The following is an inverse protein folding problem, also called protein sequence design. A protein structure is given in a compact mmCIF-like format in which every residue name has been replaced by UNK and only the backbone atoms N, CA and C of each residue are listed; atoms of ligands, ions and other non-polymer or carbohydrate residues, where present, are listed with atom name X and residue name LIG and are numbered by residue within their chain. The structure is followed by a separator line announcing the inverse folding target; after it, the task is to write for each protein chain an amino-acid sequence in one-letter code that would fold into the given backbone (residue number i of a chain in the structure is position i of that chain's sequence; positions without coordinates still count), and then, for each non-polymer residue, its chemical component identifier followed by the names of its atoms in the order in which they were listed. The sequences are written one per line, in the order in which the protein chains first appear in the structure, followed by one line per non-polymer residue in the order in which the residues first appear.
data_IF_071808597954
#
_entry.id   IF_071808597954
#
_cell.length_a   1.000
_cell.length_b   1.000
_cell.length_c   1.000
_cell.angle_alpha   90.00
_cell.angle_beta   90.00
_cell.angle_gamma   90.00
#
_symmetry.space_group_name_H-M   'P 1'
#
loop_
_entity.id
_entity.type
_entity.pdbx_description
1 polymer ?
#
# COMPACT_ATOMS: atom_id res chain seq x y z
N UNK A 1 -0.65 -7.35 -19.48
CA UNK A 1 -0.36 -7.57 -17.45
C UNK A 1 -0.12 -8.60 -17.62
N UNK A 2 -0.11 -9.30 -16.53
CA UNK A 2 0.70 -10.41 -16.04
C UNK A 2 -0.13 -11.89 -16.40
N UNK A 3 -1.92 -11.00 -16.85
CA UNK A 3 -3.28 -11.93 -16.93
C UNK A 3 -2.70 -12.42 -18.93
N UNK A 4 -2.36 -11.64 -19.21
CA UNK A 4 -2.38 -12.03 -20.84
C UNK A 4 -1.07 -12.65 -21.22
N UNK A 5 -0.26 -12.83 -19.84
CA UNK A 5 0.88 -13.62 -20.75
C UNK A 5 0.93 -15.40 -19.52
N UNK A 6 -0.15 -15.19 -18.69
CA UNK A 6 -0.41 -16.19 -18.20
C UNK A 6 0.91 -16.71 -16.88
N UNK A 7 1.51 -15.51 -16.58
CA UNK A 7 2.83 -15.78 -15.52
C UNK A 7 2.15 -15.49 -14.01
N UNK A 8 0.88 -15.88 -14.05
CA UNK A 8 0.90 -15.10 -12.33
C UNK A 8 1.51 -15.28 -11.48
N UNK A 9 1.65 -16.92 -11.30
CA UNK A 9 2.20 -17.89 -10.08
C UNK A 9 3.79 -17.24 -10.28
N UNK A 10 4.26 -17.27 -11.12
CA UNK A 10 5.88 -16.04 -10.59
C UNK A 10 5.34 -14.55 -10.43
N UNK A 11 4.37 -14.21 -10.54
CA UNK A 11 4.53 -13.18 -9.67
C UNK A 11 3.77 -12.84 -8.25
N UNK A 12 3.48 -14.16 -8.17
CA UNK A 12 3.44 -14.27 -6.35
C UNK A 12 4.08 -15.08 -6.09
N UNK A 13 5.22 -15.55 -6.69
CA UNK A 13 6.55 -16.09 -6.11
C UNK A 13 7.48 -14.85 -6.26
N UNK A 14 7.29 -13.81 -6.86
CA UNK A 14 7.92 -12.16 -6.48
C UNK A 14 7.65 -11.56 -5.72
N UNK A 15 6.49 -11.50 -5.11
CA UNK A 15 5.40 -10.31 -4.41
C UNK A 15 5.98 -11.41 -2.66
N UNK A 16 5.58 -12.95 -2.70
CA UNK A 16 6.09 -13.64 -1.90
C UNK A 16 7.95 -13.22 -1.02
N UNK A 17 8.64 -13.59 -2.33
CA UNK A 17 10.05 -13.07 -1.67
C UNK A 17 10.40 -11.85 -1.54
N UNK A 18 9.56 -10.56 -2.21
CA UNK A 18 9.59 -9.65 -1.57
C UNK A 18 8.96 -9.10 -0.20
N UNK A 19 7.44 -9.79 0.35
CA UNK A 19 7.02 -9.52 1.63
C UNK A 19 8.26 -10.27 2.44
N UNK A 20 8.63 -11.40 2.49
CA UNK A 20 9.55 -12.21 3.34
C UNK A 20 11.12 -11.57 3.19
N UNK A 21 10.94 -10.49 2.77
CA UNK A 21 12.61 -9.77 3.32
C UNK A 21 12.51 -8.67 4.23
N UNK A 22 11.21 -8.40 4.96
CA UNK A 22 11.09 -7.77 5.87
C UNK A 22 11.31 -8.66 6.83
N UNK A 23 11.68 -7.60 7.91
CA UNK A 23 11.63 -8.48 9.36
C UNK A 23 10.79 -8.08 10.70
N UNK A 24 10.51 -6.65 10.22
CA UNK A 24 9.77 -5.94 11.53
C UNK A 24 8.23 -5.61 10.81
N UNK A 25 8.69 -4.76 9.38
CA UNK A 25 7.30 -3.63 9.45
C UNK A 25 7.54 -3.77 7.67
N UNK A 26 6.73 -3.72 7.07
CA UNK A 26 6.50 -4.03 5.46
C UNK A 26 5.71 -2.68 4.71
N UNK A 27 6.59 -2.06 3.98
CA UNK A 27 5.11 -0.41 3.41
C UNK A 27 4.97 -0.91 2.23
N UNK A 28 4.17 -1.16 1.33
CA UNK A 28 3.74 -1.06 0.29
C UNK A 28 3.23 -0.27 -0.43
N UNK A 29 3.80 0.51 -1.21
CA UNK A 29 3.26 1.78 -2.15
C UNK A 29 2.91 1.75 -3.61
N UNK A 30 1.75 2.50 -3.90
CA UNK A 30 1.08 2.64 -5.14
C UNK A 30 0.79 4.25 -5.66
N UNK A 31 0.82 4.17 -6.66
CA UNK A 31 0.27 5.44 -7.43
C UNK A 31 -0.84 5.30 -7.92
N UNK A 32 -1.33 6.62 -7.90
CA UNK A 32 -2.76 6.32 -8.48
C UNK A 32 -2.86 6.64 -10.19
N UNK A 33 -1.77 7.51 -10.46
CA UNK A 33 -1.13 7.57 -11.85
C UNK A 33 0.04 7.57 -12.32
N UNK A 34 0.89 7.07 -13.25
CA UNK A 34 2.03 6.61 -13.71
C UNK A 34 2.35 7.14 -15.09
N UNK A 35 3.80 7.86 -14.96
CA UNK A 35 3.84 8.00 -15.99
C UNK A 35 4.82 7.14 -17.23
N UNK A 36 4.67 6.39 -17.89
CA UNK A 36 4.89 5.39 -18.69
C UNK A 36 5.02 5.44 -19.97
N UNK A 37 6.31 5.45 -20.90
CA UNK A 37 6.84 5.62 -22.22
C UNK A 37 6.17 7.18 -22.42
N UNK A 38 5.96 8.43 -21.98
CA UNK A 38 5.35 9.63 -22.29
C UNK A 38 3.97 9.79 -21.88
N UNK A 39 3.38 8.82 -21.76
CA UNK A 39 1.75 8.97 -21.66
C UNK A 39 1.55 8.64 -20.19
N UNK A 40 0.66 9.41 -19.46
CA UNK A 40 0.25 9.16 -18.45
C UNK A 40 -1.07 8.11 -18.05
N UNK A 41 -0.76 6.76 -17.61
CA UNK A 41 -1.94 6.19 -17.29
C UNK A 41 -2.32 5.94 -16.20
N UNK A 42 -3.56 5.40 -15.30
CA UNK A 42 -4.09 5.24 -14.63
C UNK A 42 -4.16 3.97 -14.22
N UNK A 43 -3.35 3.73 -12.88
CA UNK A 43 -2.87 1.88 -11.84
C UNK A 43 -3.90 1.54 -11.48
N UNK A 44 -4.02 0.50 -11.02
CA UNK A 44 -4.90 -0.04 -10.25
C UNK A 44 -4.02 -0.92 -9.10
N UNK A 45 -4.39 -1.51 -8.04
CA UNK A 45 -4.29 -1.91 -6.86
C UNK A 45 -3.66 -3.55 -7.11
N UNK A 46 -2.54 -3.64 -6.79
CA UNK A 46 -1.75 -5.53 -7.06
C UNK A 46 -3.28 -5.75 -6.42
N UNK A 47 -3.09 -7.69 -7.42
CA UNK A 47 -4.05 -8.30 -6.77
C UNK A 47 -3.54 -8.99 -5.72
N UNK A 48 -2.27 -8.98 -5.81
CA UNK A 48 -1.55 -9.56 -4.60
C UNK A 48 -1.98 -8.88 -2.75
N UNK A 49 -2.42 -7.59 -3.07
CA UNK A 49 -3.08 -7.01 -2.13
C UNK A 49 -4.12 -7.46 -1.34
N UNK A 50 -5.14 -7.98 -2.22
CA UNK A 50 -6.64 -8.75 -2.16
C UNK A 50 -6.42 -10.19 -1.65
N UNK A 51 -5.04 -11.02 -1.82
CA UNK A 51 -4.80 -12.12 -1.55
C UNK A 51 -4.03 -12.10 0.04
N UNK A 52 -3.70 -11.06 0.74
CA UNK A 52 -3.39 -10.87 1.79
C UNK A 52 -4.08 -11.05 3.00
N UNK A 53 -4.08 -11.65 4.06
CA UNK A 53 -5.14 -11.55 5.49
C UNK A 53 -5.21 -10.18 5.39
N UNK A 54 -6.72 -9.47 5.15
CA UNK A 54 -6.87 -8.08 5.20
C UNK A 54 -7.08 -7.71 6.80
N UNK A 55 -6.95 -8.43 7.71
CA UNK A 55 -7.03 -7.84 9.22
C UNK A 55 -5.43 -7.22 9.44
N UNK A 56 -4.27 -7.89 8.98
CA UNK A 56 -3.19 -7.34 9.09
C UNK A 56 -2.49 -6.17 8.12
N UNK A 57 -3.41 -5.45 7.44
CA UNK A 57 -3.48 -4.61 6.50
C UNK A 57 -3.80 -3.29 6.92
N UNK A 58 -3.06 -2.36 7.10
CA UNK A 58 -3.53 -0.79 7.20
C UNK A 58 -3.38 -0.29 5.73
N UNK A 59 -4.73 0.31 5.18
CA UNK A 59 -4.59 0.74 4.34
C UNK A 59 -4.64 3.02 4.61
N UNK A 60 -3.32 2.84 3.65
CA UNK A 60 -3.29 4.73 4.04
C UNK A 60 -3.69 5.66 2.24
N UNK A 61 -4.35 6.06 2.29
CA UNK A 61 -4.56 7.01 1.30
C UNK A 61 -5.72 5.80 0.41
N UNK A 62 -5.93 6.20 -1.17
CA UNK A 62 -7.10 5.53 -1.40
C UNK A 62 -8.44 5.11 -1.57
N UNK A 63 -8.81 5.99 -0.38
CA UNK A 63 -10.04 5.57 -0.12
C UNK A 63 -10.93 6.55 0.54
N UNK A 64 -12.34 6.56 1.32
CA UNK A 64 -12.82 7.47 1.77
C UNK A 64 -12.85 7.79 3.68
N UNK A 65 -12.03 7.93 3.87
CA UNK A 65 -11.67 7.68 5.16
C UNK A 65 -12.65 9.01 6.12
N UNK A 66 -13.02 8.34 6.95
CA UNK A 66 -14.30 9.44 7.41
C UNK A 66 -13.71 10.30 7.46
N UNK A 67 -13.94 11.85 7.89
CA UNK A 67 -13.40 13.12 8.58
C UNK A 67 -13.25 12.82 10.12
N UNK A 68 -14.04 12.07 10.57
CA UNK A 68 -13.73 11.63 12.07
C UNK A 68 -12.26 11.04 12.42
N UNK A 69 -12.22 9.35 11.47
CA UNK A 69 -11.08 8.99 11.36
C UNK A 69 -10.01 9.69 10.79
N UNK A 70 -10.29 10.67 10.28
CA UNK A 70 -9.01 11.34 10.06
C UNK A 70 -8.14 12.35 10.52
N UNK A 71 -9.31 12.84 11.66
CA UNK A 71 -8.71 14.06 12.15
C UNK A 71 -8.73 13.01 13.88
N UNK A 72 -9.07 12.53 14.39
CA UNK A 72 -8.37 11.46 15.30
C UNK A 72 -6.99 10.79 14.95
N UNK A 73 -6.74 10.45 13.70
CA UNK A 73 -5.54 10.12 13.37
C UNK A 73 -4.32 11.29 13.66
N UNK A 74 -4.89 12.22 12.90
CA UNK A 74 -4.09 13.61 12.46
C UNK A 74 -3.75 14.32 14.57
N UNK A 75 -4.59 13.87 15.09
CA UNK A 75 -4.65 14.67 16.31
C UNK A 75 -3.80 13.74 17.38
N UNK A 76 -3.53 12.44 17.09
CA UNK A 76 -2.76 11.28 17.64
C UNK A 76 -1.34 11.46 17.31
N UNK A 77 -0.96 11.80 16.00
CA UNK A 77 0.03 12.50 15.07
C UNK A 77 0.62 13.56 15.75
N UNK A 78 0.04 14.50 16.18
CA UNK A 78 0.86 15.40 16.90
C UNK A 78 0.71 15.66 18.30
N UNK A 79 0.35 14.75 18.98
CA UNK A 79 0.63 14.23 20.15
C UNK A 79 2.04 13.51 20.68
N UNK A 80 1.76 12.30 19.04
CA UNK A 80 3.31 11.74 19.14
C UNK A 80 4.22 13.09 19.08
N UNK A 81 4.40 13.65 18.00
CA UNK A 81 5.26 14.75 17.33
C UNK A 81 5.64 15.73 19.04
N UNK A 82 4.70 16.13 19.44
CA UNK A 82 4.99 16.79 20.96
C UNK A 82 5.30 16.30 21.76
N UNK A 83 5.26 15.09 22.20
CA UNK A 83 6.37 13.95 23.24
C UNK A 83 7.83 14.16 22.70
N UNK A 84 7.86 14.21 21.54
CA UNK A 84 9.43 13.47 20.82
C UNK A 84 10.10 15.58 21.26
N UNK A 85 9.94 16.44 21.72
CA UNK A 85 10.35 17.59 21.35
C UNK A 85 10.24 18.19 23.02
N UNK A 86 9.57 17.37 23.84
CA UNK A 86 9.39 17.37 25.38
C UNK A 86 10.16 17.00 26.40
#
# INVERSE_FOLDING_TARGET
NSIDEGNIEEERRLAYVGITRARQSLTITMASKRKQFGEIHNTTPSRVLDELPQDDLEREGFGDSSPEVAKEKGQQSLDALKGLFA
#
